data_IF_728108006843
#
_entry.id   IF_728108006843
#
_cell.length_a   1.000
_cell.length_b   1.000
_cell.length_c   1.000
_cell.angle_alpha   90.00
_cell.angle_beta   90.00
_cell.angle_gamma   90.00
#
_symmetry.space_group_name_H-M   'P 1'
#
loop_
_entity.id
_entity.type
_entity.pdbx_description
1 polymer ?
#
# COMPACT_ATOMS: atom_id res chain seq x y z
N UNK A 1 21.69 -11.30 3.61
CA UNK A 1 20.42 -12.48 2.84
C UNK A 1 19.19 -10.59 2.46
N UNK A 2 18.82 -10.65 1.20
CA UNK A 2 17.75 -9.92 1.10
C UNK A 2 16.30 -9.88 1.70
N UNK A 3 15.92 -9.20 2.91
CA UNK A 3 14.53 -8.84 2.89
C UNK A 3 13.63 -9.60 1.84
N UNK A 4 12.79 -10.63 2.03
CA UNK A 4 11.46 -10.88 1.25
C UNK A 4 10.73 -9.83 0.95
N UNK A 5 9.85 -9.34 -0.12
CA UNK A 5 8.76 -8.87 -0.12
C UNK A 5 8.10 -9.13 0.33
N UNK A 6 7.61 -8.58 1.20
CA UNK A 6 6.24 -8.49 1.78
C UNK A 6 4.66 -8.05 1.35
N UNK A 7 3.54 -8.80 0.56
CA UNK A 7 2.28 -8.47 0.44
C UNK A 7 1.00 -8.23 1.50
N UNK A 8 0.73 -6.81 1.69
CA UNK A 8 -0.03 -6.48 2.56
C UNK A 8 -1.44 -6.29 1.71
N UNK A 9 -2.77 -7.01 2.07
CA UNK A 9 -3.66 -6.90 1.41
C UNK A 9 -4.94 -6.28 2.08
N UNK A 10 -5.13 -5.03 1.63
CA UNK A 10 -5.83 -4.19 2.21
C UNK A 10 -7.27 -4.08 1.43
N UNK A 11 -8.49 -3.31 2.09
CA UNK A 11 -9.50 -2.92 1.93
C UNK A 11 -9.38 -1.67 1.44
N UNK A 12 -9.78 -1.00 0.82
CA UNK A 12 -10.10 0.20 0.07
C UNK A 12 -11.24 1.20 -0.64
N UNK A 13 -12.26 1.93 -0.41
CA UNK A 13 -13.31 2.38 -0.80
C UNK A 13 -13.12 2.61 -2.05
N UNK A 14 -14.53 2.78 -3.16
CA UNK A 14 -14.08 2.98 -4.45
C UNK A 14 -13.97 4.43 -5.13
N UNK A 15 -14.24 5.35 -4.05
CA UNK A 15 -13.40 6.93 -4.47
C UNK A 15 -12.47 6.78 -4.38
N UNK A 16 -11.53 5.93 -2.82
CA UNK A 16 -10.06 6.08 -2.74
C UNK A 16 -8.98 5.00 -3.89
N UNK A 17 -9.79 3.71 -4.12
CA UNK A 17 -9.08 2.99 -5.04
C UNK A 17 -9.42 3.40 -6.79
N UNK A 18 -10.07 4.13 -7.08
CA UNK A 18 -10.25 4.72 -8.59
C UNK A 18 -9.08 6.25 -8.32
N UNK A 19 -8.97 6.96 -7.15
CA UNK A 19 -7.94 7.61 -7.32
C UNK A 19 -6.44 7.10 -7.23
N UNK A 20 -6.18 6.37 -6.61
CA UNK A 20 -5.27 5.41 -6.75
C UNK A 20 -4.64 4.92 -8.22
N UNK A 21 -5.77 4.38 -8.75
CA UNK A 21 -5.84 4.18 -10.48
C UNK A 21 -5.14 4.78 -11.14
N UNK A 22 -5.87 6.34 -10.85
CA UNK A 22 -5.81 7.41 -11.67
C UNK A 22 -4.57 8.17 -11.28
N UNK A 23 -3.68 7.79 -10.43
CA UNK A 23 -2.41 8.28 -9.80
C UNK A 23 -2.65 9.39 -9.04
N UNK A 24 -3.87 9.67 -8.62
CA UNK A 24 -4.01 11.14 -8.29
C UNK A 24 -4.06 10.99 -6.46
N UNK A 25 -3.90 9.79 -5.93
CA UNK A 25 -4.03 9.18 -4.54
C UNK A 25 -2.92 8.66 -4.82
N UNK A 26 -1.43 9.52 -3.90
CA UNK A 26 -0.27 8.46 -3.95
C UNK A 26 0.44 8.52 -2.30
N UNK A 27 -0.46 8.33 -1.48
CA UNK A 27 -0.52 8.17 -0.33
C UNK A 27 -1.41 7.02 0.47
N UNK A 28 -1.31 6.55 1.31
CA UNK A 28 -1.95 5.44 2.65
C UNK A 28 -1.87 5.89 4.05
N UNK A 29 -3.49 6.54 4.60
CA UNK A 29 -2.48 6.65 6.13
C UNK A 29 -3.68 4.78 7.03
N UNK A 30 -2.53 4.62 7.75
CA UNK A 30 -2.92 3.33 8.29
C UNK A 30 -2.56 2.89 9.57
N UNK A 31 -2.86 2.82 10.44
CA UNK A 31 -2.44 1.73 12.12
C UNK A 31 -1.56 0.84 11.63
N UNK A 32 -0.34 1.28 11.88
CA UNK A 32 0.96 0.12 12.01
C UNK A 32 0.78 -1.48 12.53
N UNK A 33 -0.02 -2.24 12.37
CA UNK A 33 -0.64 -3.01 12.90
C UNK A 33 0.31 -4.48 12.12
N UNK A 34 0.63 -4.25 11.24
CA UNK A 34 1.41 -5.05 9.96
C UNK A 34 3.06 -4.90 9.86
N UNK A 35 3.32 -3.60 10.59
CA UNK A 35 5.15 -3.43 10.86
C UNK A 35 5.67 -3.15 9.22
N UNK A 36 4.38 -2.26 8.37
CA UNK A 36 4.70 -1.95 7.41
C UNK A 36 6.34 -0.86 7.21
N UNK A 37 7.12 -2.00 6.36
CA UNK A 37 8.61 -1.46 5.33
C UNK A 37 8.15 -1.11 3.79
N UNK A 38 9.40 -0.02 3.60
CA UNK A 38 9.94 0.30 1.95
C UNK A 38 10.04 -1.10 1.77
N UNK A 39 9.73 -0.86 0.09
CA UNK A 39 9.62 -2.03 -0.20
C UNK A 39 8.52 -2.79 -0.43
N UNK A 40 7.78 -3.29 0.41
CA UNK A 40 6.51 -3.76 0.80
C UNK A 40 5.78 -3.50 -0.33
N UNK A 41 4.74 -4.62 -0.61
CA UNK A 41 3.21 -4.29 -1.98
C UNK A 41 1.88 -3.78 -0.82
N UNK A 42 1.47 -3.26 -0.95
CA UNK A 42 0.04 -3.16 -1.13
C UNK A 42 -0.49 -3.47 -1.91
N UNK A 43 -1.83 -4.55 -1.84
CA UNK A 43 -2.41 -5.22 -2.46
C UNK A 43 -3.74 -4.28 -2.28
N UNK A 44 -4.56 -3.62 -2.91
CA UNK A 44 -5.37 -2.75 -2.75
C UNK A 44 -6.60 -3.23 -2.82
N UNK A 45 -7.36 -3.96 -2.47
CA UNK A 45 -8.71 -4.62 -2.87
C UNK A 45 -9.81 -3.51 -2.73
N UNK A 46 -10.95 -3.28 -3.68
CA UNK A 46 -12.17 -2.30 -3.43
C UNK A 46 -12.96 -3.43 -2.92
N UNK A 47 -13.43 -2.38 -1.60
CA UNK A 47 -14.67 -2.81 -1.16
C UNK A 47 -16.04 -2.21 -1.12
N UNK A 48 -16.90 -2.34 -1.73
CA UNK A 48 -18.30 -1.61 -1.65
C UNK A 48 -19.51 -1.91 -0.63
N UNK A 49 -20.51 -1.71 0.42
CA UNK A 49 -21.11 -2.46 0.94
C UNK A 49 -20.72 -3.41 1.64
N UNK A 50 -19.58 -4.13 1.95
CA UNK A 50 -19.02 -4.49 2.84
C UNK A 50 -18.41 -6.18 2.08
N UNK A 51 -18.66 -5.79 0.44
CA UNK A 51 -18.29 -6.66 -0.11
C UNK A 51 -17.36 -6.74 -1.03
N UNK A 52 -16.08 -7.36 -1.39
CA UNK A 52 -15.05 -7.12 -2.40
C UNK A 52 -15.45 -7.53 -3.62
N UNK A 53 -15.30 -6.60 -3.93
CA UNK A 53 -15.71 -5.86 -5.55
C UNK A 53 -14.86 -7.07 -7.02
N UNK A 54 -14.12 -7.75 -6.44
CA UNK A 54 -13.37 -8.41 -7.37
C UNK A 54 -12.23 -7.30 -8.39
N UNK A 55 -12.20 -6.35 -7.78
CA UNK A 55 -11.02 -4.81 -8.19
C UNK A 55 -9.65 -4.80 -7.45
N UNK A 56 -8.95 -5.19 -7.51
CA UNK A 56 -7.27 -4.88 -6.92
C UNK A 56 -6.18 -4.06 -7.36
N UNK A 57 -5.86 -3.80 -6.83
CA UNK A 57 -4.41 -2.79 -7.34
C UNK A 57 -3.44 -3.18 -6.80
N UNK A 58 -2.13 -3.00 -7.35
CA UNK A 58 -0.96 -3.18 -6.10
C UNK A 58 -0.32 -1.98 -6.19
N UNK A 59 0.28 -1.33 -5.20
CA UNK A 59 1.75 -0.02 -5.12
C UNK A 59 2.20 -0.88 -4.59
N UNK A 60 3.68 -0.31 -4.43
CA UNK A 60 5.36 -0.41 -3.13
C UNK A 60 5.11 0.73 -2.73
N UNK A 61 5.39 0.33 -1.33
CA UNK A 61 5.16 1.04 -0.37
C UNK A 61 7.06 1.82 -0.47
N UNK A 62 6.67 3.06 -1.33
CA UNK A 62 8.14 4.03 -1.16
C UNK A 62 8.83 4.64 -0.39
N UNK A 63 7.92 4.84 0.55
CA UNK A 63 8.50 5.81 1.75
C UNK A 63 7.31 5.51 3.13
N UNK A 64 7.74 5.17 4.38
CA UNK A 64 7.38 5.34 5.84
C UNK A 64 7.25 6.43 6.53
N UNK A 65 6.20 7.17 6.71
CA UNK A 65 6.56 8.12 8.12
C UNK A 65 5.65 7.74 8.77
N UNK A 66 6.28 7.59 10.50
CA UNK A 66 5.36 7.47 11.36
C UNK A 66 4.87 9.07 12.08
N UNK A 67 3.82 8.82 12.17
CA UNK A 67 2.89 10.23 12.16
C UNK A 67 2.88 10.31 13.55
N UNK A 68 3.37 9.50 14.58
CA UNK A 68 3.70 10.45 16.06
C UNK A 68 5.20 11.17 15.80
N UNK A 69 6.07 11.01 14.85
CA UNK A 69 7.27 11.92 13.88
C UNK A 69 6.75 13.46 13.79
N UNK A 70 5.37 13.32 13.79
CA UNK A 70 5.15 15.06 13.29
C UNK A 70 4.17 15.33 14.04
N UNK A 71 3.47 14.52 14.90
CA UNK A 71 2.11 14.93 15.42
C UNK A 71 2.28 14.01 16.71
N UNK A 72 1.85 14.64 18.01
CA UNK A 72 1.59 13.91 19.08
C UNK A 72 0.25 13.19 19.43
N UNK A 73 0.21 11.42 18.76
CA UNK A 73 -1.07 11.11 18.65
C UNK A 73 -0.94 9.57 19.77
N UNK A 74 -2.02 9.28 20.43
CA UNK A 74 -2.14 7.99 21.28
C UNK A 74 -2.06 6.74 20.39
N UNK A 75 -2.08 6.61 19.04
CA UNK A 75 -2.29 5.25 18.43
C UNK A 75 -1.14 5.51 17.16
N UNK A 76 -0.43 4.44 17.44
CA UNK A 76 0.47 3.61 16.09
C UNK A 76 -0.35 4.14 14.49
N UNK A 77 -0.38 5.43 13.77
CA UNK A 77 -0.34 5.76 12.50
C UNK A 77 1.15 5.88 12.06
N UNK A 78 1.03 5.32 11.01
CA UNK A 78 1.97 5.55 9.40
C UNK A 78 1.27 6.21 8.03
N UNK A 79 2.24 7.20 7.71
CA UNK A 79 1.75 7.40 6.07
C UNK A 79 2.59 6.79 5.27
N UNK A 80 1.62 6.28 4.39
CA UNK A 80 2.77 5.47 3.62
C UNK A 80 2.77 6.05 2.43
N UNK A 81 4.12 6.23 1.94
CA UNK A 81 3.83 6.77 0.24
C UNK A 81 3.86 5.71 -0.57
N UNK A 82 2.90 5.72 -1.45
CA UNK A 82 2.48 4.42 -2.46
C UNK A 82 3.02 4.91 -4.33
N UNK A 83 3.74 4.09 -4.98
CA UNK A 83 3.86 4.09 -6.49
C UNK A 83 3.13 3.10 -6.30
N UNK A 84 2.17 3.23 -7.15
CA UNK A 84 1.33 2.39 -7.99
C UNK A 84 1.95 1.33 -8.82
N UNK A 85 1.27 0.08 -9.17
CA UNK A 85 2.17 -0.75 -10.22
C UNK A 85 1.47 -1.12 -10.66
N UNK A 86 1.47 -1.52 -12.23
CA UNK A 86 0.76 -2.29 -13.62
C UNK A 86 1.06 -3.62 -13.23
N UNK A 87 -0.10 -4.58 -13.29
CA UNK A 87 0.13 -5.78 -13.29
C UNK A 87 1.03 -6.76 -13.62
N UNK A 88 2.13 -6.21 -14.83
CA UNK A 88 3.47 -6.60 -15.30
C UNK A 88 4.49 -6.26 -14.27
N UNK A 89 4.61 -5.13 -13.98
CA UNK A 89 5.57 -4.29 -12.89
C UNK A 89 5.38 -5.13 -11.39
N UNK A 90 3.96 -4.99 -11.07
CA UNK A 90 3.90 -6.22 -9.67
C UNK A 90 4.32 -7.27 -10.03
N UNK A 91 3.97 -7.99 -11.29
CA UNK A 91 4.69 -9.30 -11.25
C UNK A 91 6.12 -9.51 -11.05
N UNK A 92 6.51 -8.54 -12.24
CA UNK A 92 8.08 -8.29 -12.59
C UNK A 92 8.84 -8.20 -10.61
N UNK A 93 7.96 -7.14 -10.61
CA UNK A 93 8.90 -6.67 -8.83
C UNK A 93 8.72 -7.62 -7.87
N UNK A 94 7.99 -8.31 -7.64
CA UNK A 94 7.58 -9.84 -6.58
C UNK A 94 8.82 -10.60 -6.92
N UNK A 95 8.67 -11.03 -7.93
CA UNK A 95 9.82 -12.36 -8.47
C UNK A 95 11.07 -11.50 -8.80
N UNK A 96 11.38 -10.34 -8.90
CA UNK A 96 12.72 -9.96 -8.47
C UNK A 96 13.50 -9.42 -7.63
N UNK A 97 12.22 -9.96 -6.18
CA UNK A 97 12.27 -9.57 -4.35
C UNK A 97 12.72 -8.08 -4.26
N UNK A 98 11.81 -7.29 -5.00
CA UNK A 98 11.99 -5.74 -4.96
C UNK A 98 13.02 -4.74 -5.45
N UNK A 99 13.69 -5.71 -6.27
CA UNK A 99 14.62 -5.08 -7.32
C UNK A 99 14.12 -5.02 -8.77
N UNK A 100 13.95 -3.58 -8.84
CA UNK A 100 13.63 -3.02 -9.82
C UNK A 100 13.74 -1.40 -10.22
#
# INVERSE_FOLDING_TARGET
>A
MTRAVRIHQLKIAPKYFNAVVAGQKTAELRKDDRGYKVGDVLSLCEWKHGVFTGREWAAVISHVLPVNDVMAVSEQWVMLSIRPLTPLEALGYVIAGGAV
#
